data_IF_641828292704
#
_entry.id   IF_641828292704
#
_cell.length_a   1.000
_cell.length_b   1.000
_cell.length_c   1.000
_cell.angle_alpha   90.00
_cell.angle_beta   90.00
_cell.angle_gamma   90.00
#
_symmetry.space_group_name_H-M   'P 1'
#
loop_
_entity.id
_entity.type
_entity.pdbx_description
1 polymer ?
#
# COMPACT_ATOMS: atom_id res chain seq x y z
N UNK A 1 -20.55 -14.57 -8.14
CA UNK A 1 -19.91 -13.99 -7.67
C UNK A 1 -19.93 -13.01 -7.25
N UNK A 2 -19.91 -13.20 -5.62
CA UNK A 2 -20.39 -12.04 -4.86
C UNK A 2 -19.97 -11.08 -4.88
N UNK A 3 -20.25 -9.54 -5.49
CA UNK A 3 -19.11 -8.50 -5.22
C UNK A 3 -19.79 -7.91 -3.89
N UNK A 4 -18.90 -8.72 -2.81
CA UNK A 4 -18.80 -7.83 -1.02
C UNK A 4 -18.01 -6.99 -1.18
N UNK A 5 -19.51 -5.86 -1.16
CA UNK A 5 -18.74 -4.30 -0.58
C UNK A 5 -17.54 -4.38 -0.89
N UNK A 6 -16.66 -3.97 -1.42
CA UNK A 6 -15.37 -3.05 -1.61
C UNK A 6 -15.57 -1.69 -1.05
N UNK A 7 -14.69 -2.04 -0.03
CA UNK A 7 -14.44 -0.72 0.68
C UNK A 7 -13.02 -0.44 -0.31
N UNK A 8 -13.37 0.86 -1.18
CA UNK A 8 -12.12 1.57 -1.51
C UNK A 8 -11.52 1.99 -0.21
N UNK A 9 -9.57 1.72 -0.92
CA UNK A 9 -8.58 2.36 0.29
C UNK A 9 -9.70 4.00 0.11
N UNK A 10 -9.98 4.78 -1.31
CA UNK A 10 -10.20 6.01 -1.41
C UNK A 10 -10.74 5.93 -0.17
N UNK A 11 -12.05 5.04 0.05
CA UNK A 11 -13.27 5.76 1.25
C UNK A 11 -12.22 6.26 2.19
N UNK A 12 -11.25 4.89 2.69
CA UNK A 12 -10.48 5.35 3.87
C UNK A 12 -9.44 6.30 4.00
N UNK A 13 -8.90 6.89 2.89
CA UNK A 13 -8.80 7.68 2.57
C UNK A 13 -9.54 9.38 3.08
N UNK A 14 -11.05 9.47 2.06
CA UNK A 14 -11.67 10.30 2.59
C UNK A 14 -12.12 10.63 4.04
N UNK A 15 -12.09 9.32 4.13
CA UNK A 15 -12.67 9.38 6.07
C UNK A 15 -11.36 10.06 7.25
N UNK A 16 -10.45 9.90 6.40
CA UNK A 16 -9.24 10.85 6.77
C UNK A 16 -8.92 12.27 6.93
N UNK A 17 -9.04 12.63 5.41
CA UNK A 17 -9.21 13.90 5.39
C UNK A 17 -10.32 14.62 5.79
N UNK A 18 -11.71 13.83 5.99
CA UNK A 18 -12.92 14.33 7.03
C UNK A 18 -12.26 14.24 8.16
N UNK A 19 -11.85 13.58 8.50
CA UNK A 19 -11.64 13.36 10.53
C UNK A 19 -10.74 14.83 10.69
N UNK A 20 -9.09 15.03 9.91
CA UNK A 20 -8.92 16.12 9.88
C UNK A 20 -9.30 17.60 9.91
N UNK A 21 -10.27 17.59 8.78
CA UNK A 21 -11.29 18.46 8.17
C UNK A 21 -12.14 19.33 9.65
N UNK A 22 -13.07 17.96 9.73
CA UNK A 22 -13.54 18.22 10.87
C UNK A 22 -13.16 18.68 12.56
N UNK A 23 -11.88 18.09 12.93
CA UNK A 23 -11.02 18.52 13.54
C UNK A 23 -10.81 19.79 14.04
N UNK A 24 -9.77 20.00 12.53
CA UNK A 24 -9.89 22.03 11.94
C UNK A 24 -11.06 22.53 12.25
N UNK A 25 -12.31 22.55 11.70
CA UNK A 25 -13.08 23.24 11.62
C UNK A 25 -14.12 23.78 13.65
N UNK A 26 -13.79 22.50 14.25
CA UNK A 26 -14.37 22.39 15.30
C UNK A 26 -13.07 23.54 16.04
N UNK A 27 -11.87 23.26 15.92
CA UNK A 27 -11.46 23.99 16.65
C UNK A 27 -11.37 25.33 16.24
N UNK A 28 -11.23 25.35 14.86
CA UNK A 28 -11.22 26.95 14.30
C UNK A 28 -12.89 27.78 14.98
N UNK A 29 -14.27 26.68 14.97
CA UNK A 29 -14.96 27.42 15.55
C UNK A 29 -15.28 27.98 16.67
N UNK A 30 -14.58 26.56 17.69
CA UNK A 30 -14.10 27.32 19.33
C UNK A 30 -13.18 28.78 19.37
N UNK A 31 -12.64 28.39 18.68
CA UNK A 31 -11.21 29.98 18.43
C UNK A 31 -12.27 30.91 18.42
N UNK A 32 -12.83 30.97 17.31
CA UNK A 32 -13.84 32.49 16.99
C UNK A 32 -14.27 32.68 17.71
N UNK A 33 -15.33 31.80 18.15
CA UNK A 33 -16.87 31.63 19.48
C UNK A 33 -15.72 32.53 20.72
N UNK A 34 -14.75 31.85 20.82
CA UNK A 34 -13.90 33.04 22.25
C UNK A 34 -13.11 34.40 21.79
N UNK A 35 -12.80 34.23 20.82
CA UNK A 35 -12.24 35.63 20.75
C UNK A 35 -13.04 36.51 20.07
N UNK A 36 -14.52 36.73 19.63
CA UNK A 36 -15.47 37.11 19.55
C UNK A 36 -16.56 37.55 20.95
N UNK A 37 -16.33 37.23 21.72
CA UNK A 37 -17.23 37.05 22.89
C UNK A 37 -17.08 38.70 23.44
N UNK A 38 -18.25 39.11 23.72
CA UNK A 38 -18.16 40.41 24.47
C UNK A 38 -17.60 40.52 25.76
N UNK A 39 -17.90 39.26 25.99
CA UNK A 39 -16.83 38.43 27.52
C UNK A 39 -15.67 39.23 27.78
N UNK A 40 -14.91 38.60 26.88
CA UNK A 40 -13.58 39.42 26.68
C UNK A 40 -13.26 40.69 26.82
N UNK A 41 -13.99 41.27 26.09
CA UNK A 41 -13.65 42.92 25.74
C UNK A 41 -14.39 43.70 26.99
N UNK A 42 -15.24 42.67 27.85
CA UNK A 42 -16.08 43.58 29.22
C UNK A 42 -15.41 43.45 30.17
N UNK A 43 -14.61 42.22 30.38
CA UNK A 43 -13.56 41.86 31.30
C UNK A 43 -12.18 42.28 31.60
N UNK A 44 -11.87 42.90 29.69
CA UNK A 44 -10.96 43.78 30.10
C UNK A 44 -10.77 45.07 30.75
N UNK A 45 -12.10 45.89 30.15
CA UNK A 45 -12.63 46.86 30.66
C UNK A 45 -12.67 47.58 32.17
N UNK A 46 -13.62 46.38 32.59
CA UNK A 46 -13.92 46.25 34.29
C UNK A 46 -11.77 46.28 34.75
N UNK A 47 -10.92 44.99 34.20
CA UNK A 47 -9.94 45.01 35.10
C UNK A 47 -9.16 46.47 34.96
N UNK A 48 -9.00 46.72 33.59
CA UNK A 48 -8.79 48.08 33.80
C UNK A 48 -9.06 49.22 34.43
N UNK A 49 -10.45 49.40 34.53
CA UNK A 49 -11.13 50.47 35.50
C UNK A 49 -10.47 50.02 37.42
N UNK A 50 -10.25 48.89 37.59
CA UNK A 50 -10.18 48.07 38.66
C UNK A 50 -8.43 48.68 39.18
N UNK A 51 -7.61 48.38 37.94
CA UNK A 51 -6.27 48.86 38.07
C UNK A 51 -6.01 50.10 38.13
N UNK A 52 -6.83 51.16 37.44
CA UNK A 52 -7.12 52.77 37.76
C UNK A 52 -7.43 53.26 39.48
N UNK A 53 -8.11 52.34 39.93
CA UNK A 53 -8.87 52.39 41.21
C UNK A 53 -7.93 51.58 42.16
N UNK A 54 -6.43 51.18 41.80
CA UNK A 54 -5.59 50.57 42.39
C UNK A 54 -5.95 49.51 43.64
N UNK A 55 -7.28 48.47 42.81
CA UNK A 55 -7.51 47.64 43.67
C UNK A 55 -6.77 46.19 43.00
N UNK A 56 -6.63 46.25 41.90
CA UNK A 56 -5.94 44.98 41.45
C UNK A 56 -4.46 45.59 40.77
N UNK A 57 -3.74 44.74 40.52
CA UNK A 57 -1.78 44.64 40.19
C UNK A 57 -2.31 44.33 38.46
N UNK A 58 -1.17 45.42 37.98
CA UNK A 58 -1.00 45.23 36.51
C UNK A 58 -0.85 43.94 35.82
N UNK A 59 -0.56 42.89 36.78
CA UNK A 59 -0.50 41.62 36.25
C UNK A 59 -1.97 41.06 35.79
N UNK A 60 -2.66 41.18 36.55
CA UNK A 60 -4.21 40.89 36.59
C UNK A 60 -4.75 41.58 35.28
N UNK A 61 -4.25 42.52 35.19
CA UNK A 61 -5.66 43.40 33.93
C UNK A 61 -5.30 42.26 32.70
N UNK A 62 -4.32 41.87 32.57
CA UNK A 62 -4.18 40.75 31.08
C UNK A 62 -4.42 39.41 31.27
N UNK A 63 -4.99 38.74 32.92
CA UNK A 63 -5.53 37.77 32.92
C UNK A 63 -6.40 37.28 32.02
N UNK A 64 -7.37 37.87 31.35
CA UNK A 64 -7.99 37.42 30.45
C UNK A 64 -7.78 36.89 28.60
N UNK A 65 -6.66 37.49 28.87
CA UNK A 65 -5.71 37.47 27.50
C UNK A 65 -4.80 36.10 27.46
N UNK A 66 -4.28 35.73 28.91
CA UNK A 66 -2.94 35.24 29.53
C UNK A 66 -4.02 33.49 29.14
N UNK A 67 -5.59 33.30 29.59
CA UNK A 67 -6.59 32.29 29.65
C UNK A 67 -6.58 32.10 27.99
N UNK A 68 -7.05 33.39 27.13
CA UNK A 68 -7.13 32.84 25.63
C UNK A 68 -5.76 32.39 24.92
N UNK A 69 -4.36 32.72 25.30
CA UNK A 69 -3.11 32.32 24.88
C UNK A 69 -2.78 30.92 25.23
N UNK A 70 -3.40 30.66 26.80
CA UNK A 70 -3.00 28.64 27.33
C UNK A 70 -4.48 28.13 26.07
N UNK A 71 -5.57 28.44 26.19
CA UNK A 71 -6.74 27.47 25.67
C UNK A 71 -5.90 27.84 23.84
N UNK A 72 -5.75 28.56 23.18
CA UNK A 72 -5.04 28.61 21.74
C UNK A 72 -3.81 27.44 21.77
N UNK A 73 -2.96 27.65 22.65
CA UNK A 73 -1.82 26.67 22.97
C UNK A 73 -2.17 25.13 23.17
N UNK A 74 -3.36 24.80 24.35
CA UNK A 74 -3.96 23.53 24.23
C UNK A 74 -4.76 23.35 22.62
N UNK A 75 -5.40 24.38 22.10
CA UNK A 75 -6.03 23.77 20.79
C UNK A 75 -5.13 23.13 19.62
N UNK A 76 -3.73 23.99 19.89
CA UNK A 76 -2.67 23.45 18.63
C UNK A 76 -2.20 22.39 19.21
N UNK A 77 -1.72 21.89 20.63
CA UNK A 77 -1.69 20.69 21.12
C UNK A 77 -2.75 19.76 20.30
N UNK A 78 -4.06 19.72 20.40
CA UNK A 78 -4.77 19.07 20.14
C UNK A 78 -5.32 18.78 18.52
N UNK A 79 -4.81 19.65 17.89
CA UNK A 79 -4.40 19.79 16.19
C UNK A 79 -3.52 18.99 15.78
N UNK A 80 -2.35 18.91 16.62
CA UNK A 80 -1.18 18.16 16.51
C UNK A 80 -1.30 16.64 16.92
N UNK A 81 -2.22 16.27 18.03
CA UNK A 81 -2.45 15.04 18.61
C UNK A 81 -3.07 13.90 17.25
N UNK A 82 -4.44 14.94 16.98
CA UNK A 82 -5.07 14.59 15.79
C UNK A 82 -4.32 14.08 14.72
N UNK A 83 -3.19 15.18 13.90
CA UNK A 83 -2.65 14.89 13.20
C UNK A 83 -1.60 13.45 13.02
N UNK A 84 -1.15 13.47 14.15
CA UNK A 84 -0.68 12.21 14.57
C UNK A 84 -0.71 11.14 14.32
N UNK A 85 -2.19 11.13 15.08
CA UNK A 85 -3.36 9.62 15.03
C UNK A 85 -3.49 9.47 13.55
N UNK A 86 -3.79 10.11 12.91
CA UNK A 86 -3.97 10.52 11.34
C UNK A 86 -2.96 9.76 10.43
N UNK A 87 -1.68 9.67 10.73
CA UNK A 87 -0.67 10.34 9.84
C UNK A 87 -0.26 8.70 10.03
N UNK A 88 -0.35 8.18 11.63
CA UNK A 88 0.05 6.87 12.13
C UNK A 88 -1.05 5.88 11.13
N UNK A 89 -2.25 5.88 11.24
CA UNK A 89 -3.61 5.67 10.49
C UNK A 89 -3.14 5.15 9.10
N UNK A 90 -2.72 6.37 8.49
CA UNK A 90 -1.89 6.30 7.00
C UNK A 90 -1.16 5.53 6.81
N UNK A 91 -0.29 5.02 7.45
CA UNK A 91 1.09 4.96 7.27
C UNK A 91 1.14 3.27 7.51
N UNK A 92 0.11 2.87 8.26
CA UNK A 92 0.17 1.36 9.23
C UNK A 92 -1.38 0.94 7.94
N UNK A 93 -2.29 1.26 7.62
CA UNK A 93 -3.25 1.09 6.19
C UNK A 93 -2.52 1.10 5.01
N UNK A 94 -1.80 1.97 4.61
CA UNK A 94 -1.82 2.05 3.21
C UNK A 94 -0.15 2.24 3.21
N UNK A 95 0.54 2.79 3.81
CA UNK A 95 2.15 2.81 3.51
C UNK A 95 2.79 1.21 3.64
N UNK A 96 2.68 1.18 4.87
CA UNK A 96 3.17 -0.42 5.19
C UNK A 96 2.82 -1.52 3.87
N UNK A 97 1.43 -2.03 4.20
CA UNK A 97 1.03 -2.58 3.33
C UNK A 97 1.83 -2.59 1.89
N UNK A 98 1.92 -1.28 1.28
CA UNK A 98 2.55 -0.85 0.11
C UNK A 98 4.12 -1.86 -0.44
N UNK A 99 5.00 -0.59 0.63
CA UNK A 99 6.13 -1.15 0.81
C UNK A 99 6.19 -2.82 0.97
N UNK A 100 5.44 -3.50 1.30
CA UNK A 100 5.48 -4.75 1.90
C UNK A 100 5.05 -5.31 -0.04
N UNK A 101 4.37 -5.18 -0.52
CA UNK A 101 3.83 -5.27 -1.69
C UNK A 101 5.43 -5.00 -2.71
N UNK A 102 5.94 -3.82 -2.90
CA UNK A 102 6.82 -3.49 -3.37
C UNK A 102 8.09 -4.28 -2.98
N UNK A 103 8.54 -4.95 -2.17
CA UNK A 103 9.64 -5.37 -1.51
C UNK A 103 9.59 -7.12 -2.11
N UNK A 104 8.15 -7.70 -2.04
CA UNK A 104 8.03 -9.25 -2.64
C UNK A 104 7.85 -9.15 -4.03
N UNK A 105 7.23 -8.31 -4.45
CA UNK A 105 7.42 -7.40 -5.70
C UNK A 105 8.80 -7.72 -6.44
N UNK A 106 10.06 -7.39 -5.42
CA UNK A 106 11.08 -7.08 -5.92
C UNK A 106 11.83 -8.52 -5.82
N UNK A 107 11.75 -9.44 -5.01
CA UNK A 107 11.89 -10.69 -4.57
C UNK A 107 11.62 -11.63 -5.90
N UNK A 108 10.42 -11.49 -6.24
CA UNK A 108 9.79 -12.41 -7.78
C UNK A 108 10.34 -11.86 -8.95
N UNK A 109 10.76 -10.55 -8.87
CA UNK A 109 11.37 -9.94 -10.14
C UNK A 109 13.13 -10.68 -9.88
N UNK A 110 13.26 -10.56 -9.19
CA UNK A 110 14.90 -11.21 -8.64
C UNK A 110 14.90 -12.77 -8.79
N UNK A 111 13.70 -13.38 -9.17
CA UNK A 111 13.60 -14.97 -9.51
C UNK A 111 13.01 -15.67 -8.41
N UNK A 112 13.14 -15.27 -7.12
CA UNK A 112 12.26 -16.08 -5.87
C UNK A 112 10.80 -15.54 -6.43
N UNK A 113 10.33 -16.86 -6.86
CA UNK A 113 8.70 -17.39 -7.60
C UNK A 113 8.20 -17.80 -5.84
N UNK A 114 8.88 -18.35 -4.70
CA UNK A 114 8.17 -19.00 -3.65
C UNK A 114 7.63 -18.15 -2.95
N UNK A 115 7.67 -16.18 -3.08
CA UNK A 115 6.95 -15.47 -2.15
C UNK A 115 5.85 -15.54 -2.42
N UNK A 116 4.95 -15.06 -1.49
CA UNK A 116 3.61 -14.75 -1.71
C UNK A 116 3.40 -13.44 -0.94
N UNK A 117 2.35 -12.61 -1.72
CA UNK A 117 1.92 -11.11 -1.09
C UNK A 117 0.48 -11.65 -0.48
N UNK A 118 0.45 -11.68 1.44
CA UNK A 118 -0.58 -11.62 2.19
C UNK A 118 -0.86 -10.18 2.46
N UNK A 119 -2.18 -10.02 2.28
CA UNK A 119 -3.12 -8.71 2.71
C UNK A 119 -3.94 -8.66 3.60
N UNK A 120 -4.42 -8.49 4.71
CA UNK A 120 -5.77 -9.41 5.57
C UNK A 120 -6.56 -7.76 5.53
N UNK A 121 -6.42 -7.29 4.37
CA UNK A 121 -7.32 -5.90 4.50
C UNK A 121 -8.18 -6.05 3.26
N UNK A 122 -9.70 -5.85 3.09
CA UNK A 122 -10.20 -5.77 2.02
C UNK A 122 -10.49 -5.20 1.32
N UNK A 123 -9.93 -4.23 0.74
CA UNK A 123 -9.62 -3.40 -0.12
C UNK A 123 -8.44 -3.50 -1.57
N UNK A 124 -8.38 -2.79 -2.35
CA UNK A 124 -7.87 -2.64 -3.53
C UNK A 124 -6.00 -2.89 -3.44
N UNK A 125 -5.60 -3.14 -2.47
CA UNK A 125 -4.22 -3.41 -2.04
C UNK A 125 -3.91 -5.12 -1.91
N UNK A 126 -5.20 -5.49 -1.59
CA UNK A 126 -5.47 -6.94 -1.22
C UNK A 126 -5.48 -7.35 -3.16
N UNK A 127 -6.16 -6.88 -3.80
CA UNK A 127 -6.77 -7.05 -4.89
C UNK A 127 -5.35 -6.92 -5.66
N UNK A 128 -4.65 -6.13 -5.89
CA UNK A 128 -3.08 -5.51 -6.24
C UNK A 128 -2.16 -6.84 -5.76
N UNK A 129 -2.49 -7.28 -4.42
CA UNK A 129 -1.29 -8.52 -3.84
C UNK A 129 -1.52 -9.65 -4.99
N UNK A 130 -3.10 -9.69 -4.58
CA UNK A 130 -3.77 -11.17 -5.43
C UNK A 130 -3.18 -10.86 -6.82
N UNK A 131 -3.33 -10.18 -7.34
CA UNK A 131 -3.09 -10.01 -9.18
C UNK A 131 -1.56 -10.26 -9.21
N UNK A 132 -0.68 -9.85 -8.36
CA UNK A 132 0.67 -10.47 -8.55
C UNK A 132 1.16 -11.46 -8.39
N UNK A 133 0.42 -11.86 -6.96
CA UNK A 133 0.64 -13.32 -6.81
C UNK A 133 -0.15 -14.33 -8.34
N UNK A 134 -1.18 -14.21 -8.92
CA UNK A 134 -1.67 -14.52 -9.77
C UNK A 134 -0.53 -15.08 -11.36
N UNK A 135 0.16 -13.43 -11.10
CA UNK A 135 1.36 -13.39 -11.97
C UNK A 135 2.52 -14.62 -12.03
N UNK A 136 2.65 -14.52 -10.67
CA UNK A 136 3.68 -15.08 -9.99
C UNK A 136 3.58 -16.53 -10.40
N UNK A 137 2.45 -16.87 -9.84
CA UNK A 137 1.90 -18.03 -10.17
C UNK A 137 2.26 -19.10 -11.56
N UNK A 138 1.98 -17.97 -12.38
CA UNK A 138 1.32 -18.19 -13.91
C UNK A 138 3.17 -18.28 -14.19
N UNK A 139 3.98 -17.32 -13.90
CA UNK A 139 5.57 -17.31 -14.69
C UNK A 139 6.08 -18.82 -13.56
N UNK A 140 6.06 -18.75 -12.64
CA UNK A 140 6.48 -20.31 -11.25
C UNK A 140 5.91 -21.63 -12.73
N UNK A 141 4.75 -21.85 -13.09
CA UNK A 141 3.98 -23.15 -13.61
C UNK A 141 5.01 -23.32 -15.03
N UNK A 142 5.11 -22.13 -15.95
CA UNK A 142 6.22 -21.38 -17.36
C UNK A 142 7.17 -22.26 -16.56
N UNK A 143 8.42 -21.79 -15.55
CA UNK A 143 9.38 -22.04 -15.27
C UNK A 143 9.95 -23.30 -14.73
N UNK A 144 8.52 -23.87 -13.95
CA UNK A 144 8.65 -25.78 -13.77
C UNK A 144 8.72 -26.51 -15.07
N UNK A 145 7.30 -26.30 -16.01
CA UNK A 145 7.34 -27.01 -17.23
C UNK A 145 8.70 -26.85 -17.71
N UNK A 146 9.17 -25.10 -18.38
CA UNK A 146 10.67 -25.06 -19.27
C UNK A 146 11.39 -26.02 -18.86
N UNK A 147 11.83 -26.05 -17.48
CA UNK A 147 12.85 -27.00 -16.37
C UNK A 147 12.80 -28.23 -16.85
N UNK A 148 11.56 -29.06 -16.39
CA UNK A 148 11.16 -30.96 -16.97
C UNK A 148 11.32 -31.09 -18.10
N UNK A 149 10.52 -30.18 -19.28
CA UNK A 149 11.35 -30.26 -20.69
C UNK A 149 12.88 -30.06 -21.45
N UNK A 150 13.50 -29.39 -20.25
CA UNK A 150 15.10 -29.06 -20.83
C UNK A 150 15.63 -30.36 -19.63
N UNK A 151 15.68 -30.81 -19.01
CA UNK A 151 15.85 -31.98 -18.07
C UNK A 151 15.52 -33.25 -18.98
N UNK A 152 14.08 -33.47 -19.23
CA UNK A 152 13.84 -34.71 -20.41
C UNK A 152 14.50 -34.38 -21.67
N UNK A 153 14.86 -33.50 -21.96
CA UNK A 153 15.36 -32.93 -23.49
C UNK A 153 16.82 -33.83 -23.60
N UNK A 154 17.63 -33.22 -22.01
CA UNK A 154 18.72 -33.67 -22.07
C UNK A 154 19.02 -34.89 -22.05
N UNK A 155 18.11 -35.74 -21.49
CA UNK A 155 18.28 -37.35 -21.25
C UNK A 155 17.60 -37.88 -22.41
N UNK A 156 16.81 -37.37 -23.41
CA UNK A 156 16.53 -38.05 -24.42
C UNK A 156 17.89 -37.99 -25.12
N UNK A 157 18.37 -36.78 -25.92
CA UNK A 157 19.72 -36.62 -26.47
C UNK A 157 20.70 -37.08 -25.81
N UNK A 158 21.01 -37.54 -24.68
CA UNK A 158 22.28 -38.79 -24.59
C UNK A 158 21.81 -39.93 -24.73
N UNK A 159 20.62 -40.57 -24.77
CA UNK A 159 20.06 -42.00 -24.77
C UNK A 159 19.97 -41.76 -26.56
N UNK A 160 20.00 -40.85 -27.29
CA UNK A 160 19.90 -41.07 -28.67
C UNK A 160 21.47 -41.44 -28.53
N UNK A 161 22.10 -40.18 -28.36
CA UNK A 161 23.75 -40.57 -28.93
C UNK A 161 24.49 -41.93 -28.44
N UNK A 162 24.00 -42.40 -27.02
CA UNK A 162 24.24 -44.35 -26.82
C UNK A 162 23.40 -44.51 -27.86
N UNK A 163 22.38 -44.87 -28.07
CA UNK A 163 21.71 -45.64 -28.99
C UNK A 163 22.39 -45.58 -30.40
N UNK A 164 22.61 -44.41 -31.15
CA UNK A 164 23.71 -44.10 -32.46
C UNK A 164 25.32 -45.17 -32.05
N UNK A 165 25.46 -45.61 -31.08
CA UNK A 165 26.81 -46.17 -30.97
C UNK A 165 26.21 -47.79 -30.21
N UNK A 166 25.00 -48.08 -29.89
CA UNK A 166 25.17 -49.55 -29.77
C UNK A 166 23.57 -49.75 -30.69
N UNK A 167 23.53 -50.53 -31.55
CA UNK A 167 22.89 -51.45 -32.37
C UNK A 167 21.29 -51.52 -32.42
N UNK A 168 21.18 -51.29 -30.88
CA UNK A 168 19.38 -51.70 -30.38
C UNK A 168 19.45 -50.38 -29.07
N UNK A 169 19.04 -49.51 -29.66
CA UNK A 169 18.33 -49.12 -28.28
C UNK A 169 16.55 -48.39 -28.87
N UNK A 170 15.32 -48.63 -28.63
CA UNK A 170 13.91 -48.28 -28.78
C UNK A 170 13.72 -47.17 -28.05
N UNK A 171 14.23 -45.66 -28.81
CA UNK A 171 13.88 -44.68 -28.40
C UNK A 171 12.56 -43.66 -28.56
N UNK A 172 11.27 -44.30 -28.79
CA UNK A 172 10.39 -43.70 -29.28
C UNK A 172 9.53 -43.98 -28.12
N UNK A 173 9.78 -44.58 -27.26
CA UNK A 173 8.86 -43.69 -26.11
C UNK A 173 9.36 -42.81 -25.53
N UNK A 174 10.66 -42.22 -25.25
CA UNK A 174 11.17 -41.25 -24.88
C UNK A 174 10.89 -39.97 -25.44
N UNK A 175 10.48 -40.20 -27.03
CA UNK A 175 10.81 -39.47 -28.16
C UNK A 175 8.69 -38.75 -27.85
N UNK A 176 8.13 -39.45 -27.78
CA UNK A 176 7.05 -39.58 -27.51
C UNK A 176 6.28 -38.67 -25.94
N UNK A 177 7.27 -38.53 -25.06
CA UNK A 177 7.31 -37.76 -23.92
C UNK A 177 7.90 -36.79 -23.62
N UNK A 178 8.67 -36.52 -24.58
CA UNK A 178 9.44 -35.18 -25.04
C UNK A 178 8.39 -34.34 -25.55
N UNK A 179 7.81 -35.22 -26.37
CA UNK A 179 6.10 -34.31 -27.55
C UNK A 179 5.51 -34.15 -26.71
N UNK A 180 4.76 -34.50 -25.62
CA UNK A 180 3.87 -34.60 -24.59
C UNK A 180 4.48 -33.06 -23.75
N UNK A 181 5.55 -33.12 -23.18
CA UNK A 181 5.97 -32.04 -22.29
C UNK A 181 6.26 -30.92 -22.91
N UNK A 182 6.72 -31.10 -24.10
CA UNK A 182 6.40 -29.76 -25.21
C UNK A 182 5.08 -29.39 -25.79
N UNK A 183 4.00 -30.05 -25.80
CA UNK A 183 2.79 -29.69 -26.11
C UNK A 183 2.00 -29.09 -25.14
N UNK A 184 2.05 -29.40 -23.40
CA UNK A 184 2.07 -29.06 -22.30
C UNK A 184 2.67 -27.66 -22.39
N UNK A 185 3.89 -27.47 -22.32
CA UNK A 185 4.36 -25.92 -22.24
C UNK A 185 3.99 -24.84 -23.12
N UNK A 186 3.70 -25.58 -24.63
CA UNK A 186 3.04 -24.38 -25.73
C UNK A 186 1.41 -24.33 -25.06
N UNK A 187 1.10 -24.68 -24.49
CA UNK A 187 -0.34 -24.78 -24.45
C UNK A 187 -0.06 -23.61 -23.12
N UNK A 188 0.37 -23.60 -21.95
CA UNK A 188 0.51 -22.45 -21.42
C UNK A 188 1.31 -20.99 -21.68
N UNK A 189 2.02 -21.39 -23.23
CA UNK A 189 2.52 -20.25 -23.83
C UNK A 189 1.25 -19.57 -24.57
N UNK A 190 0.60 -20.07 -24.93
CA UNK A 190 -0.64 -19.64 -26.10
C UNK A 190 -1.35 -19.03 -24.96
N UNK A 191 -1.40 -19.13 -23.76
CA UNK A 191 -2.37 -18.29 -23.06
C UNK A 191 -1.75 -16.80 -23.10
N UNK A 192 -0.40 -16.43 -23.06
CA UNK A 192 0.40 -15.07 -23.11
C UNK A 192 0.02 -14.53 -24.83
N UNK A 193 0.11 -13.45 -24.47
CA UNK A 193 -0.29 -12.12 -25.48
C UNK A 193 1.00 -11.68 -25.40
N UNK A 194 2.64 -12.02 -26.36
CA UNK A 194 3.80 -11.80 -26.51
C UNK A 194 3.28 -10.65 -27.75
N UNK A 195 4.35 -9.47 -27.56
CA UNK A 195 4.68 -8.61 -28.38
C UNK A 195 6.09 -8.67 -29.85
N UNK A 196 5.41 -9.17 -30.58
CA UNK A 196 6.52 -8.71 -31.56
C UNK A 196 7.51 -7.66 -31.75
N UNK A 197 8.31 -8.01 -31.14
CA UNK A 197 9.61 -7.11 -31.10
C UNK A 197 9.76 -6.96 -32.92
N UNK A 198 9.06 -5.45 -33.61
CA UNK A 198 9.75 -5.16 -34.76
C UNK A 198 10.72 -4.50 -34.62
N UNK A 199 11.92 -5.21 -34.69
CA UNK A 199 13.13 -4.03 -34.87
C UNK A 199 12.94 -2.70 -35.68
N UNK A 200 12.96 -1.69 -35.00
CA UNK A 200 13.27 -0.77 -35.52
C UNK A 200 14.67 -0.42 -35.47
N UNK A 201 14.96 -0.94 -36.61
CA UNK A 201 16.65 -0.41 -37.56
C UNK A 201 16.89 0.73 -36.95
N UNK A 202 18.06 1.31 -36.90
CA UNK A 202 18.48 2.50 -36.45
C UNK A 202 18.39 3.90 -37.45
#
# INVERSE_FOLDING_TARGET
MSFASKYSLQRTMIVYFLLIGFASLLVGVEFILETHSEKLEKELLSNLKQYSEGKIESKSVFAPIDRLRKKAILMIAMILVVMVIVLTMFIKNITEPLQHIIELSRKISGGDLSQTITIHAHNELSELGNVINEMSGNIQEITLLSKNLCESGIEIAENILAALHSDKANIEPEIERLKAECESLSQVIQYFDFYTIEHHEP
#
